data_IF_826525935505
#
_entry.id   IF_826525935505
#
_cell.length_a   1.000
_cell.length_b   1.000
_cell.length_c   1.000
_cell.angle_alpha   90.00
_cell.angle_beta   90.00
_cell.angle_gamma   90.00
#
_symmetry.space_group_name_H-M   'P 1'
#
loop_
_entity.id
_entity.type
_entity.pdbx_description
1 polymer ?
#
# COMPACT_ATOMS: atom_id res chain seq x y z
N UNK A 1 -7.04 7.04 44.70
CA UNK A 1 -5.85 6.28 43.94
C UNK A 1 -6.78 5.28 43.24
N UNK A 2 -6.81 5.03 42.03
CA UNK A 2 -7.83 3.95 41.66
C UNK A 2 -7.54 2.71 41.95
N UNK A 3 -8.65 2.22 42.54
CA UNK A 3 -8.42 0.28 43.27
C UNK A 3 -8.38 -0.18 42.14
N UNK A 4 -7.56 -1.67 42.44
CA UNK A 4 -7.41 -2.97 41.74
C UNK A 4 -8.10 -3.74 41.21
N UNK A 5 -9.62 -2.99 41.88
CA UNK A 5 -11.27 -3.86 41.83
C UNK A 5 -11.68 -2.93 40.54
N UNK A 6 -11.36 -1.64 40.71
CA UNK A 6 -12.11 -0.67 39.64
C UNK A 6 -11.62 -1.04 38.29
N UNK A 7 -10.09 -1.49 38.40
CA UNK A 7 -9.36 -1.85 37.09
C UNK A 7 -10.13 -3.27 36.87
N UNK A 8 -10.11 -4.27 37.71
CA UNK A 8 -10.79 -5.23 37.42
C UNK A 8 -12.18 -5.50 36.71
N UNK A 9 -12.38 -4.61 37.13
CA UNK A 9 -14.37 -4.03 36.45
C UNK A 9 -14.85 -3.79 35.12
N UNK A 10 -13.60 -2.43 34.58
CA UNK A 10 -13.03 -2.26 33.41
C UNK A 10 -12.39 -3.19 32.32
N UNK A 11 -11.67 -3.96 33.08
CA UNK A 11 -11.20 -5.18 32.14
C UNK A 11 -12.51 -6.28 32.03
N UNK A 12 -13.23 -6.71 32.78
CA UNK A 12 -14.32 -7.71 32.83
C UNK A 12 -15.23 -6.88 31.55
N UNK A 13 -15.51 -4.99 31.70
CA UNK A 13 -16.64 -4.74 30.86
C UNK A 13 -16.00 -4.34 29.14
N UNK A 14 -14.66 -4.22 29.44
CA UNK A 14 -13.85 -4.31 28.19
C UNK A 14 -13.50 -5.55 27.54
N UNK A 15 -13.98 -6.30 27.83
CA UNK A 15 -12.82 -8.05 27.33
C UNK A 15 -11.49 -7.99 27.64
N UNK A 16 -11.18 -7.00 28.57
CA UNK A 16 -9.44 -6.99 28.70
C UNK A 16 -8.90 -7.88 29.52
N UNK A 17 -8.28 -8.99 28.85
CA UNK A 17 -7.64 -10.07 30.17
C UNK A 17 -6.41 -9.75 29.65
N UNK A 18 -5.72 -10.16 31.39
CA UNK A 18 -4.45 -9.82 31.88
C UNK A 18 -4.01 -9.27 32.92
N UNK A 19 -2.91 -9.62 33.64
CA UNK A 19 -2.64 -8.69 34.67
C UNK A 19 -1.73 -8.64 35.05
N UNK A 20 -0.74 -8.32 33.77
CA UNK A 20 0.61 -7.44 34.07
C UNK A 20 0.54 -6.31 34.37
N UNK A 21 1.36 -5.72 35.28
CA UNK A 21 1.55 -4.17 35.60
C UNK A 21 1.05 -3.16 34.64
N UNK A 22 1.93 -3.50 33.62
CA UNK A 22 2.30 -2.60 32.18
C UNK A 22 0.81 -2.49 31.73
N UNK A 23 0.07 -3.39 31.68
CA UNK A 23 -1.20 -3.19 31.24
C UNK A 23 -2.05 -2.59 32.29
N UNK A 24 -2.19 -2.79 33.30
CA UNK A 24 -2.49 -2.09 34.21
C UNK A 24 -2.68 -0.56 34.47
N UNK A 25 -1.14 -0.22 34.59
CA UNK A 25 -0.77 1.19 34.26
C UNK A 25 -1.96 2.26 33.13
N UNK A 26 -1.14 0.99 31.94
CA UNK A 26 -1.91 1.85 30.74
C UNK A 26 -3.64 1.88 30.85
N UNK A 27 -4.17 0.96 31.45
CA UNK A 27 -5.77 1.51 31.92
C UNK A 27 -5.76 2.25 33.46
N UNK A 28 -5.04 2.32 33.87
CA UNK A 28 -5.14 3.94 35.19
C UNK A 28 -4.47 5.18 34.26
N UNK A 29 -3.75 4.76 33.08
CA UNK A 29 -4.17 6.47 32.01
C UNK A 29 -5.07 6.56 31.67
N UNK A 30 -5.62 5.49 30.41
CA UNK A 30 -6.96 5.43 30.16
C UNK A 30 -8.03 6.53 31.02
N UNK A 31 -8.20 5.87 32.35
CA UNK A 31 -8.92 6.02 33.15
C UNK A 31 -8.71 7.78 33.70
N UNK A 32 -7.54 7.97 33.96
CA UNK A 32 -7.39 9.39 34.21
C UNK A 32 -7.46 10.29 32.86
N UNK A 33 -7.17 9.91 31.96
CA UNK A 33 -7.56 10.91 30.73
C UNK A 33 -8.90 10.61 30.47
N UNK A 34 -9.69 9.77 30.35
CA UNK A 34 -11.23 9.83 29.93
C UNK A 34 -12.47 11.41 30.76
N UNK A 35 -11.66 11.46 31.52
CA UNK A 35 -12.69 12.56 32.36
C UNK A 35 -12.53 13.69 31.80
N UNK A 36 -11.21 14.03 30.62
CA UNK A 36 -11.36 15.45 30.41
C UNK A 36 -11.35 15.33 28.91
N UNK A 37 -11.14 16.42 28.30
CA UNK A 37 -11.41 16.53 26.68
C UNK A 37 -9.78 16.41 25.95
N UNK A 38 -8.77 16.27 26.47
CA UNK A 38 -7.62 16.28 25.94
C UNK A 38 -7.53 14.74 25.14
N UNK A 39 -6.33 15.61 24.10
CA UNK A 39 -6.43 14.40 22.69
C UNK A 39 -5.87 13.21 23.61
N UNK A 40 -5.65 12.23 23.20
CA UNK A 40 -5.17 10.65 24.08
C UNK A 40 -4.06 10.50 22.29
N UNK A 41 -2.83 9.95 22.60
CA UNK A 41 -2.10 9.46 21.69
C UNK A 41 -1.81 7.75 22.38
N UNK A 42 -2.10 6.63 21.51
CA UNK A 42 -2.29 5.55 22.03
C UNK A 42 -1.21 4.26 20.97
N UNK A 43 0.11 4.59 21.80
CA UNK A 43 1.25 4.01 21.04
C UNK A 43 1.38 2.32 21.05
N UNK A 44 1.53 1.51 20.43
CA UNK A 44 1.57 0.02 20.46
C UNK A 44 1.76 -0.67 19.30
N UNK A 45 2.06 -2.03 19.20
CA UNK A 45 2.46 -2.48 17.91
C UNK A 45 1.09 -3.33 17.38
N UNK A 46 1.09 -3.02 16.41
CA UNK A 46 -0.09 -3.62 15.61
C UNK A 46 -0.24 -4.91 16.33
N UNK A 47 -1.95 -5.09 16.44
CA UNK A 47 -3.04 -6.19 16.70
C UNK A 47 -2.36 -6.22 18.70
N UNK A 48 -2.09 -5.05 18.94
CA UNK A 48 -1.61 -4.83 20.66
C UNK A 48 -2.93 -4.81 21.03
N UNK A 49 -4.08 -4.35 20.39
CA UNK A 49 -5.09 -4.29 21.12
C UNK A 49 -5.68 -2.52 21.57
N UNK A 50 -4.90 -2.22 21.26
CA UNK A 50 -5.43 -0.54 21.18
C UNK A 50 -6.47 0.25 20.93
N UNK A 51 -7.84 -0.74 20.35
CA UNK A 51 -9.16 -0.03 20.17
C UNK A 51 -9.71 -0.44 21.44
N UNK A 52 -9.72 -1.25 22.23
CA UNK A 52 -10.30 -1.59 23.80
C UNK A 52 -10.12 -0.65 24.59
N UNK A 53 -8.60 0.17 24.44
CA UNK A 53 -8.37 1.91 25.20
C UNK A 53 -8.64 2.63 24.77
N UNK A 54 -9.50 3.13 23.56
CA UNK A 54 -9.95 3.87 22.83
C UNK A 54 -11.80 3.88 23.13
N UNK A 55 -12.41 2.48 23.57
CA UNK A 55 -13.71 2.61 24.01
C UNK A 55 -13.46 2.88 25.50
N UNK A 56 -12.87 2.33 26.03
CA UNK A 56 -12.57 2.90 27.47
C UNK A 56 -12.57 4.24 27.67
N UNK A 57 -11.92 4.95 27.37
CA UNK A 57 -11.20 6.47 26.94
C UNK A 57 -12.92 6.95 26.72
N UNK A 58 -13.51 6.95 25.70
CA UNK A 58 -14.91 7.22 25.27
C UNK A 58 -15.80 7.21 26.32
N UNK A 59 -16.29 5.72 26.91
CA UNK A 59 -16.99 5.42 27.53
C UNK A 59 -17.11 5.68 29.19
N UNK A 60 -15.78 6.25 29.47
CA UNK A 60 -15.55 6.67 31.09
C UNK A 60 -15.33 8.06 30.56
N UNK A 61 -15.71 8.78 29.47
CA UNK A 61 -15.63 10.47 29.36
C UNK A 61 -16.86 11.22 29.85
N UNK A 62 -16.84 12.34 29.80
CA UNK A 62 -17.93 13.48 29.79
C UNK A 62 -19.01 13.26 28.59
N UNK A 63 -18.66 12.65 27.19
CA UNK A 63 -19.02 12.61 26.33
C UNK A 63 -19.65 10.95 26.02
N UNK A 64 -19.27 10.22 26.97
CA UNK A 64 -19.92 8.72 26.77
C UNK A 64 -21.54 8.42 26.10
N UNK A 65 -22.35 9.48 26.06
CA UNK A 65 -23.35 9.32 25.71
C UNK A 65 -23.71 10.09 23.96
N UNK A 66 -22.53 10.88 23.58
CA UNK A 66 -22.11 11.22 22.47
C UNK A 66 -22.08 10.15 21.47
N UNK A 67 -21.68 10.26 19.83
CA UNK A 67 -21.51 9.36 18.85
C UNK A 67 -20.18 8.97 18.96
N UNK A 68 -19.32 7.44 18.95
CA UNK A 68 -18.20 7.12 19.21
C UNK A 68 -18.10 6.53 17.41
N UNK A 69 -17.37 7.35 16.67
CA UNK A 69 -16.52 6.49 15.36
C UNK A 69 -15.24 6.57 15.00
N UNK A 70 -14.91 4.83 15.31
CA UNK A 70 -13.70 4.36 14.63
C UNK A 70 -13.63 4.41 13.19
N UNK A 71 -12.06 4.48 13.19
CA UNK A 71 -11.59 4.92 11.95
C UNK A 71 -9.88 4.76 11.88
N UNK A 72 -10.14 3.25 10.55
CA UNK A 72 -8.78 3.11 10.20
C UNK A 72 -8.24 4.02 9.42
N UNK A 73 -7.11 4.82 9.16
CA UNK A 73 -6.73 6.07 8.44
C UNK A 73 -5.95 4.99 7.24
N UNK A 74 -5.49 3.75 7.71
CA UNK A 74 -4.42 3.19 6.84
C UNK A 74 -5.33 2.39 5.57
N UNK A 75 -6.45 1.89 6.10
CA UNK A 75 -7.59 1.55 5.45
C UNK A 75 -8.13 2.26 4.37
N UNK A 76 -8.23 3.85 4.33
CA UNK A 76 -9.13 4.49 3.17
C UNK A 76 -8.09 5.00 2.32
N UNK A 77 -8.33 4.79 0.99
CA UNK A 77 -7.97 5.42 -0.35
C UNK A 77 -7.27 7.23 0.18
N UNK A 78 -5.86 7.13 0.19
CA UNK A 78 -5.46 8.48 0.12
C UNK A 78 -6.49 9.73 -0.51
N UNK A 79 -7.11 9.49 -2.12
CA UNK A 79 -7.84 10.15 -2.36
C UNK A 79 -8.83 10.57 -2.13
N UNK A 80 -9.53 9.99 -0.78
CA UNK A 80 -10.80 9.63 -0.33
C UNK A 80 -11.12 9.89 1.10
N UNK A 81 -9.81 10.06 1.99
CA UNK A 81 -9.88 9.72 3.03
C UNK A 81 -10.75 11.49 3.65
N UNK A 82 -9.99 12.73 2.40
CA UNK A 82 -10.72 14.10 2.92
C UNK A 82 -12.01 14.04 3.11
N UNK A 83 -12.59 13.59 1.99
CA UNK A 83 -13.97 13.49 1.85
C UNK A 83 -14.92 12.51 2.88
N UNK A 84 -14.47 11.54 3.22
CA UNK A 84 -14.43 10.42 4.43
C UNK A 84 -14.62 11.71 5.63
N UNK A 85 -13.62 11.86 6.21
CA UNK A 85 -13.26 12.35 7.20
C UNK A 85 -14.11 14.47 7.67
N UNK A 86 -13.79 15.11 6.30
CA UNK A 86 -14.36 16.04 6.48
C UNK A 86 -15.26 16.17 5.45
N UNK A 87 -16.21 15.12 4.49
CA UNK A 87 -17.16 15.51 4.20
C UNK A 87 -17.01 16.44 2.46
N UNK A 88 -18.07 16.36 1.65
CA UNK A 88 -18.00 17.00 0.49
C UNK A 88 -19.06 17.63 0.12
N UNK A 89 -19.22 18.42 -0.71
CA UNK A 89 -20.20 19.21 -1.65
C UNK A 89 -20.62 18.29 -3.25
N UNK A 90 -21.43 18.86 -3.42
CA UNK A 90 -21.61 18.08 -4.71
C UNK A 90 -21.27 18.60 -6.00
N UNK A 91 -20.33 17.87 -6.60
CA UNK A 91 -19.32 18.11 -7.77
C UNK A 91 -17.95 18.73 -7.44
N UNK A 92 -17.72 18.51 -6.28
CA UNK A 92 -15.90 18.80 -5.88
C UNK A 92 -15.11 18.01 -6.37
N UNK A 93 -15.52 16.55 -6.95
CA UNK A 93 -14.80 15.86 -7.45
C UNK A 93 -15.42 14.29 -8.56
N UNK A 94 -14.77 14.21 -9.36
CA UNK A 94 -15.50 13.19 -9.78
C UNK A 94 -15.85 11.96 -9.58
N UNK A 95 -17.05 12.03 -9.29
CA UNK A 95 -18.51 10.44 -8.96
C UNK A 95 -18.71 11.70 -7.59
N UNK A 96 -18.41 12.81 -7.16
CA UNK A 96 -19.56 13.84 -6.17
C UNK A 96 -20.81 13.92 -6.67
N UNK A 97 -21.49 12.41 -7.03
CA UNK A 97 -23.17 12.87 -7.47
C UNK A 97 -23.91 13.63 -6.38
N UNK A 98 -23.84 13.44 -4.97
CA UNK A 98 -24.47 14.04 -4.29
C UNK A 98 -23.69 14.68 -2.96
N UNK A 99 -24.19 15.66 -1.98
CA UNK A 99 -23.18 16.12 -0.86
C UNK A 99 -23.30 14.87 0.25
N UNK A 100 -21.75 14.51 0.55
CA UNK A 100 -21.90 14.11 2.14
C UNK A 100 -21.28 14.73 3.32
N UNK A 101 -22.20 14.64 4.22
CA UNK A 101 -21.31 14.84 5.68
C UNK A 101 -19.80 13.87 5.87
N UNK A 102 -19.15 14.77 6.41
CA UNK A 102 -17.70 13.93 7.00
C UNK A 102 -18.16 13.08 8.77
N UNK A 103 -16.93 12.74 8.78
CA UNK A 103 -16.79 11.81 10.52
C UNK A 103 -17.02 13.11 11.25
N UNK A 104 -16.50 14.33 10.84
CA UNK A 104 -16.30 15.05 12.09
C UNK A 104 -17.34 15.72 12.22
N UNK A 105 -18.28 16.30 11.04
CA UNK A 105 -20.15 16.87 11.10
C UNK A 105 -20.57 15.75 11.85
N UNK A 106 -20.70 14.14 11.75
CA UNK A 106 -21.47 13.38 11.96
C UNK A 106 -21.13 12.91 13.92
N UNK A 107 -20.15 13.44 14.25
CA UNK A 107 -19.56 12.91 15.53
C UNK A 107 -19.61 13.92 16.17
N UNK A 108 -20.45 15.12 15.89
CA UNK A 108 -20.08 16.45 16.87
C UNK A 108 -20.87 15.91 18.06
N UNK A 109 -20.25 16.69 19.12
CA UNK A 109 -20.28 16.46 21.16
C UNK A 109 -20.05 14.77 20.97
N UNK A 110 -19.67 14.13 20.32
CA UNK A 110 -19.15 12.68 20.43
C UNK A 110 -17.67 12.62 20.38
N UNK A 111 -17.06 11.56 20.28
CA UNK A 111 -15.52 11.07 20.20
C UNK A 111 -15.38 10.36 18.78
N UNK A 112 -13.95 10.68 18.35
CA UNK A 112 -13.32 10.31 17.20
C UNK A 112 -12.06 9.29 17.17
N UNK A 113 -12.13 8.22 17.09
CA UNK A 113 -10.90 7.38 16.88
C UNK A 113 -10.59 7.17 15.85
N UNK A 114 -8.78 7.56 15.82
CA UNK A 114 -7.70 7.56 14.22
C UNK A 114 -7.24 6.76 14.68
N UNK A 115 -7.41 5.47 14.08
CA UNK A 115 -6.66 4.45 13.90
C UNK A 115 -5.28 4.47 12.64
N UNK A 116 -3.85 3.97 12.89
CA UNK A 116 -3.05 3.99 12.52
C UNK A 116 -3.05 5.47 11.85
N UNK A 117 -2.95 6.83 12.68
CA UNK A 117 -2.70 8.40 12.21
C UNK A 117 -1.16 8.15 11.12
N UNK A 118 -0.35 7.76 11.72
CA UNK A 118 1.12 7.43 11.12
C UNK A 118 0.88 7.40 9.59
N UNK A 119 -0.09 7.19 9.06
CA UNK A 119 -0.30 6.53 7.66
C UNK A 119 -1.59 7.72 6.91
N UNK A 120 -1.63 8.65 7.94
CA UNK A 120 -2.39 9.94 7.12
C UNK A 120 -1.66 10.89 5.94
N UNK A 121 -2.15 11.02 5.18
CA UNK A 121 -1.29 11.90 4.04
C UNK A 121 -0.98 13.46 4.39
N UNK A 122 -0.06 14.10 4.53
CA UNK A 122 -0.04 15.20 4.83
C UNK A 122 -0.47 16.30 4.50
N UNK A 123 -1.18 16.34 3.42
CA UNK A 123 -2.21 17.49 3.52
C UNK A 123 -3.58 17.33 4.05
N UNK A 124 -3.91 15.51 4.83
CA UNK A 124 -5.24 15.51 5.08
C UNK A 124 -4.75 15.91 7.51
N UNK A 125 -3.12 15.75 7.27
CA UNK A 125 -2.80 16.13 8.49
C UNK A 125 -2.80 17.67 8.93
N UNK A 126 -2.79 18.27 8.04
CA UNK A 126 -2.94 19.96 7.98
C UNK A 126 -4.27 20.19 8.24
N UNK A 127 -5.09 19.95 7.48
CA UNK A 127 -6.71 20.19 7.99
C UNK A 127 -6.95 19.58 9.46
N UNK A 128 -6.73 18.13 9.95
CA UNK A 128 -6.83 17.59 11.38
C UNK A 128 -6.16 18.43 12.06
N UNK A 129 -5.33 19.32 11.94
CA UNK A 129 -4.47 19.87 13.07
C UNK A 129 -5.66 21.44 13.26
N UNK A 130 -6.44 21.85 12.43
CA UNK A 130 -7.14 22.85 12.31
C UNK A 130 -8.15 22.83 13.29
N UNK A 131 -8.43 21.15 13.03
CA UNK A 131 -10.03 20.23 13.71
C UNK A 131 -9.28 20.53 15.10
N UNK A 132 -7.91 20.13 15.43
CA UNK A 132 -7.56 20.03 16.68
C UNK A 132 -7.20 21.36 17.24
N UNK A 133 -6.87 22.48 16.96
CA UNK A 133 -6.61 23.70 17.48
C UNK A 133 -7.98 24.66 17.52
N UNK A 134 -8.88 24.36 16.38
CA UNK A 134 -9.74 25.70 16.03
C UNK A 134 -11.20 24.89 16.38
N UNK A 135 -11.73 23.78 16.24
CA UNK A 135 -12.75 22.96 15.68
C UNK A 135 -13.07 23.38 15.07
N UNK A 136 -12.26 23.84 13.94
CA UNK A 136 -13.31 24.66 12.91
C UNK A 136 -12.39 23.03 11.53
N UNK A 137 -13.69 22.60 10.46
CA UNK A 137 -13.12 22.28 9.51
C UNK A 137 -14.10 23.17 7.85
N UNK A 138 -13.62 22.51 7.46
CA UNK A 138 -14.08 23.04 5.47
C UNK A 138 -14.27 21.23 4.79
N UNK A 139 -15.82 21.68 4.04
CA UNK A 139 -15.93 20.11 3.22
C UNK A 139 -14.71 20.63 2.06
N UNK A 140 -15.02 19.50 1.68
CA UNK A 140 -14.15 19.11 0.38
C UNK A 140 -15.35 20.00 -0.95
N UNK A 141 -13.93 21.06 -1.67
CA UNK A 141 -15.05 21.71 -2.50
C UNK A 141 -15.66 22.70 -1.90
N UNK A 142 -15.65 23.11 -0.70
CA UNK A 142 -16.42 24.04 -0.37
C UNK A 142 -15.42 24.99 0.13
N UNK A 143 -15.80 26.84 0.53
CA UNK A 143 -15.20 27.71 1.02
C UNK A 143 -16.11 28.03 2.50
N UNK A 144 -17.24 27.06 2.77
CA UNK A 144 -17.31 27.46 4.17
C UNK A 144 -16.83 26.54 5.35
N UNK A 145 -16.57 27.74 5.98
CA UNK A 145 -15.86 27.24 7.37
C UNK A 145 -17.25 26.29 8.33
N UNK A 146 -17.02 25.55 8.81
CA UNK A 146 -17.93 24.20 9.83
C UNK A 146 -17.09 24.40 11.12
N UNK A 147 -17.94 24.55 12.06
CA UNK A 147 -17.76 23.95 13.66
C UNK A 147 -18.19 22.60 14.17
N UNK A 148 -17.09 21.77 14.27
CA UNK A 148 -17.49 20.86 15.44
C UNK A 148 -16.82 20.47 17.03
N UNK A 149 -17.45 20.29 17.36
CA UNK A 149 -17.19 20.26 18.99
C UNK A 149 -16.48 18.29 19.25
N UNK A 150 -15.35 17.65 18.68
CA UNK A 150 -15.15 16.24 18.90
C UNK A 150 -14.09 16.00 19.25
N UNK A 151 -14.07 15.07 20.44
CA UNK A 151 -12.72 14.70 21.31
C UNK A 151 -12.27 14.02 20.41
N UNK A 152 -11.02 13.96 20.16
CA UNK A 152 -9.83 12.73 19.09
C UNK A 152 -9.10 12.07 20.28
N UNK A 153 -9.30 10.85 19.81
CA UNK A 153 -8.40 9.98 20.43
C UNK A 153 -7.38 9.27 19.34
N UNK A 154 -6.06 9.18 19.08
CA UNK A 154 -5.22 8.64 17.94
C UNK A 154 -4.41 7.70 18.63
N UNK A 155 -4.52 6.35 17.52
CA UNK A 155 -3.52 5.38 17.40
C UNK A 155 -2.53 5.05 16.64
N UNK A 156 -1.27 4.59 17.08
CA UNK A 156 -0.61 4.13 15.95
C UNK A 156 0.86 3.44 16.61
N UNK A 157 1.08 1.98 15.37
CA UNK A 157 2.08 1.37 15.37
C UNK A 157 3.08 1.78 15.07
N UNK A 158 3.57 3.38 14.49
CA UNK A 158 4.69 4.06 13.89
C UNK A 158 5.27 4.62 15.27
N UNK A 159 6.66 4.39 14.79
CA UNK A 159 7.25 6.22 16.00
C UNK A 159 6.80 7.25 15.29
N UNK A 160 6.07 8.25 15.43
CA UNK A 160 5.94 8.96 14.69
C UNK A 160 6.92 10.43 15.02
N UNK A 161 7.78 10.15 16.02
CA UNK A 161 9.21 11.02 15.66
C UNK A 161 9.92 11.03 14.56
N UNK A 162 10.38 9.34 14.53
CA UNK A 162 10.69 9.01 13.21
C UNK A 162 10.75 9.09 11.91
N UNK A 163 8.60 9.15 12.19
CA UNK A 163 8.37 10.07 10.59
C UNK A 163 8.16 11.16 10.64
N UNK A 164 8.43 12.27 11.40
CA UNK A 164 8.65 13.65 11.68
C UNK A 164 10.17 14.11 11.28
N UNK A 165 11.02 13.18 11.50
CA UNK A 165 12.42 13.56 10.83
C UNK A 165 12.45 13.00 9.48
N UNK A 166 11.74 12.31 9.03
CA UNK A 166 11.43 11.33 7.84
C UNK A 166 10.48 12.44 6.51
N UNK A 167 9.85 13.88 7.02
CA UNK A 167 8.83 14.25 6.94
C UNK A 167 7.76 13.68 6.06
N UNK A 168 7.35 12.63 6.95
CA UNK A 168 6.31 11.82 6.67
C UNK A 168 5.27 12.12 7.59
N UNK A 169 5.65 12.63 8.55
CA UNK A 169 4.60 13.43 9.83
C UNK A 169 4.89 14.90 9.70
N UNK A 170 3.84 15.70 10.37
CA UNK A 170 3.74 17.02 10.34
C UNK A 170 4.20 17.24 12.09
N UNK A 171 5.21 18.05 12.75
CA UNK A 171 6.00 18.22 14.12
C UNK A 171 4.89 18.40 14.90
N UNK A 172 3.80 19.95 14.07
CA UNK A 172 2.90 20.65 14.57
C UNK A 172 1.87 20.08 15.28
N UNK A 173 1.61 18.93 14.56
CA UNK A 173 -0.09 17.87 14.99
C UNK A 173 0.44 16.75 15.54
N UNK A 174 2.21 16.48 15.48
CA UNK A 174 2.46 15.52 16.41
C UNK A 174 2.53 15.83 17.78
N UNK A 175 2.92 16.90 18.19
CA UNK A 175 2.64 17.64 19.98
C UNK A 175 1.46 17.88 20.20
N UNK A 176 0.63 18.40 19.16
CA UNK A 176 -1.26 18.60 19.75
C UNK A 176 -1.62 17.38 19.97
N UNK A 177 -1.40 15.92 18.88
CA UNK A 177 -2.15 14.84 19.54
C UNK A 177 -1.66 14.16 20.82
N UNK A 178 0.00 14.46 20.98
CA UNK A 178 0.80 13.98 22.34
C UNK A 178 0.21 14.64 23.39
N UNK A 179 -0.68 14.97 23.20
CA UNK A 179 -0.93 15.60 24.90
C UNK A 179 -0.93 14.60 25.67
N UNK A 180 -1.78 13.44 25.58
CA UNK A 180 -1.66 12.41 27.08
C UNK A 180 -1.02 11.30 26.15
N UNK A 181 0.30 10.85 26.05
CA UNK A 181 0.85 9.38 25.78
C UNK A 181 0.53 8.34 26.38
N UNK A 182 -0.54 7.21 25.94
CA UNK A 182 -0.60 5.77 26.50
C UNK A 182 0.15 4.60 25.46
N UNK A 183 1.11 4.28 26.44
CA UNK A 183 1.98 3.03 25.80
C UNK A 183 0.81 1.89 26.01
N UNK A 184 0.37 1.21 24.75
CA UNK A 184 0.02 -0.75 25.73
C UNK A 184 1.03 -1.61 24.82
N UNK A 185 1.55 -1.92 25.68
CA UNK A 185 2.67 -3.00 25.71
C UNK A 185 2.20 -4.27 24.85
N UNK A 186 3.28 -4.77 23.95
CA UNK A 186 2.90 -5.86 22.98
C UNK A 186 2.97 -6.92 23.71
N UNK A 187 2.52 -7.99 23.75
CA UNK A 187 2.30 -9.47 24.01
C UNK A 187 3.37 -9.61 24.64
N UNK A 188 4.29 -10.38 24.57
CA UNK A 188 5.74 -10.14 24.62
C UNK A 188 6.51 -9.99 26.10
N UNK A 189 6.04 -8.80 26.45
CA UNK A 189 6.24 -8.05 27.58
C UNK A 189 5.25 -7.73 28.80
N UNK A 190 4.10 -8.65 28.49
CA UNK A 190 3.19 -9.26 29.19
C UNK A 190 2.65 -10.24 30.22
N UNK A 191 3.76 -11.27 29.94
CA UNK A 191 4.23 -12.56 30.15
C UNK A 191 3.18 -13.93 30.61
N UNK A 192 2.76 -14.28 31.68
CA UNK A 192 1.74 -15.14 31.72
C UNK A 192 0.28 -14.70 31.41
N UNK A 193 0.15 -13.58 30.95
CA UNK A 193 -0.89 -12.88 30.15
C UNK A 193 -1.27 -14.03 29.17
N UNK A 194 -0.14 -14.30 27.74
CA UNK A 194 -0.16 -14.83 26.90
C UNK A 194 -0.90 -16.45 26.85
N UNK A 195 -0.86 -16.91 28.22
CA UNK A 195 -1.03 -18.34 28.31
C UNK A 195 -2.81 -17.89 28.64
N UNK A 196 -3.16 -17.07 29.64
CA UNK A 196 -4.60 -16.93 30.28
C UNK A 196 -5.20 -16.43 28.49
N UNK A 197 -4.43 -15.36 27.48
CA UNK A 197 -5.90 -15.11 26.58
C UNK A 197 -5.68 -16.17 25.69
N UNK A 198 -4.51 -17.10 25.18
CA UNK A 198 -4.48 -18.90 24.50
C UNK A 198 -6.12 -19.37 25.07
N UNK A 199 -6.21 -19.36 26.64
CA UNK A 199 -6.82 -20.30 26.94
C UNK A 199 -8.69 -19.33 26.96
N UNK A 200 -8.20 -18.28 26.83
CA UNK A 200 -9.53 -17.46 26.46
C UNK A 200 -10.33 -18.07 25.24
N UNK A 201 -9.60 -17.68 24.14
CA UNK A 201 -9.64 -17.92 22.85
C UNK A 201 -9.99 -19.67 22.65
N UNK A 202 -9.05 -20.15 23.12
CA UNK A 202 -9.41 -21.68 22.86
C UNK A 202 -11.41 -21.95 23.66
N UNK A 203 -11.46 -21.56 24.72
CA UNK A 203 -12.90 -21.42 25.49
C UNK A 203 -13.92 -20.60 24.88
N UNK A 204 -13.49 -19.77 24.34
CA UNK A 204 -14.43 -18.63 23.38
C UNK A 204 -14.98 -19.35 21.87
N UNK A 205 -13.91 -20.19 21.59
CA UNK A 205 -14.19 -21.16 20.08
C UNK A 205 -14.71 -22.60 20.72
N UNK A 206 -14.36 -23.08 21.87
CA UNK A 206 -15.39 -24.19 22.41
C UNK A 206 -16.45 -24.06 22.66
N UNK A 207 -17.31 -22.59 23.15
CA UNK A 207 -18.65 -22.41 23.62
C UNK A 207 -19.18 -21.74 22.46
N UNK A 208 -18.67 -21.20 21.19
CA UNK A 208 -19.50 -20.64 20.15
C UNK A 208 -19.29 -22.00 18.86
N UNK A 209 -18.71 -23.11 19.03
CA UNK A 209 -18.81 -24.48 18.09
C UNK A 209 -19.30 -25.98 18.96
N UNK A 210 -19.65 -25.52 20.06
CA UNK A 210 -19.36 -27.23 20.48
C UNK A 210 -18.84 -27.61 20.77
N UNK A 211 -17.27 -27.53 20.89
CA UNK A 211 -16.04 -28.46 20.81
C UNK A 211 -15.76 -28.17 22.35
N UNK A 212 -14.41 -29.50 22.89
CA UNK A 212 -13.90 -29.77 23.80
C UNK A 212 -13.03 -28.25 23.66
N UNK A 213 -12.55 -27.58 24.64
CA UNK A 213 -11.21 -26.24 24.65
C UNK A 213 -9.98 -27.41 24.35
N UNK A 214 -9.09 -26.35 23.97
CA UNK A 214 -7.76 -26.76 23.84
C UNK A 214 -6.90 -26.95 25.35
N UNK A 215 -6.40 -28.02 25.64
CA UNK A 215 -5.12 -27.44 26.73
C UNK A 215 -3.88 -27.68 26.60
N UNK A 216 -2.94 -26.58 26.65
CA UNK A 216 -1.82 -26.90 26.71
C UNK A 216 -1.09 -27.69 27.68
N UNK A 217 -0.34 -28.23 27.46
CA UNK A 217 1.08 -29.23 29.15
C UNK A 217 1.94 -27.73 28.59
N UNK A 218 2.76 -28.30 30.22
CA UNK A 218 3.75 -27.08 30.95
C UNK A 218 4.71 -26.95 29.57
N UNK A 219 4.88 -27.83 28.45
CA UNK A 219 6.17 -27.72 27.68
C UNK A 219 5.58 -26.63 26.56
N UNK A 220 4.08 -27.15 26.19
CA UNK A 220 3.66 -25.99 24.90
C UNK A 220 3.36 -24.63 26.08
N UNK A 221 3.37 -24.45 26.76
CA UNK A 221 2.35 -23.09 27.45
C UNK A 221 4.19 -22.25 27.73
N UNK A 222 5.41 -22.93 28.27
CA UNK A 222 6.84 -22.50 27.97
C UNK A 222 7.13 -22.06 26.65
N UNK A 223 6.94 -22.79 25.39
CA UNK A 223 7.00 -22.67 24.24
C UNK A 223 6.43 -20.91 23.78
N UNK A 224 5.05 -21.24 24.01
CA UNK A 224 3.79 -20.28 23.82
C UNK A 224 4.35 -19.12 24.50
N UNK A 225 5.25 -18.97 25.43
CA UNK A 225 5.63 -18.05 26.59
C UNK A 225 6.93 -17.07 25.83
N UNK A 226 7.56 -17.82 25.01
CA UNK A 226 8.86 -17.69 24.70
C UNK A 226 8.69 -16.75 23.04
N UNK A 227 7.79 -17.10 22.52
CA UNK A 227 7.38 -16.66 21.12
C UNK A 227 7.23 -15.04 21.08
N UNK A 228 7.62 -14.21 19.87
CA UNK A 228 7.84 -12.93 19.95
C UNK A 228 6.39 -12.39 19.90
N UNK A 229 5.53 -12.93 18.99
CA UNK A 229 4.31 -13.04 18.75
C UNK A 229 4.55 -11.59 17.43
N UNK A 230 4.69 -10.99 16.77
CA UNK A 230 4.96 -10.12 15.66
C UNK A 230 3.50 -9.49 15.57
N UNK A 231 2.47 -10.12 15.60
CA UNK A 231 0.82 -9.89 15.25
C UNK A 231 0.43 -9.80 16.62
N UNK A 232 1.05 -10.05 18.11
CA UNK A 232 0.40 -9.61 18.85
C UNK A 232 -0.56 -10.60 19.21
N UNK A 233 -1.86 -10.12 19.86
CA UNK A 233 -3.07 -10.83 20.30
C UNK A 233 -3.46 -11.39 19.15
N UNK A 234 -3.92 -10.68 17.83
CA UNK A 234 -3.76 -10.92 16.47
C UNK A 234 -3.72 -12.12 16.15
N UNK A 235 -2.05 -12.42 16.27
CA UNK A 235 -1.43 -13.50 15.93
C UNK A 235 -2.20 -14.83 16.69
N UNK A 236 -1.84 -14.45 18.45
CA UNK A 236 -2.20 -15.60 19.09
C UNK A 236 -3.42 -16.00 18.85
N UNK A 237 -4.63 -15.30 18.63
CA UNK A 237 -6.11 -15.55 18.35
C UNK A 237 -6.12 -16.82 16.97
N UNK A 238 -5.72 -16.08 16.40
CA UNK A 238 -5.55 -16.78 14.86
C UNK A 238 -4.92 -18.22 15.36
N UNK A 239 -3.81 -18.24 15.63
CA UNK A 239 -3.26 -19.42 16.17
C UNK A 239 -3.89 -20.68 17.00
N UNK A 240 -4.90 -19.75 18.29
CA UNK A 240 -5.42 -20.56 19.08
C UNK A 240 -6.90 -21.31 18.46
N UNK A 241 -7.23 -20.26 17.57
CA UNK A 241 -8.53 -20.72 16.34
C UNK A 241 -7.92 -22.07 15.44
N UNK A 242 -6.91 -21.91 14.75
CA UNK A 242 -6.24 -23.16 14.16
C UNK A 242 -6.22 -24.31 14.80
N UNK A 243 -5.40 -24.05 16.21
CA UNK A 243 -5.06 -25.42 16.93
C UNK A 243 -6.99 -26.33 17.19
N UNK A 244 -7.36 -25.04 17.58
CA UNK A 244 -8.88 -25.26 18.18
C UNK A 244 -9.86 -26.61 16.94
N UNK A 245 -9.31 -25.76 15.96
CA UNK A 245 -9.80 -26.35 14.22
C UNK A 245 -9.53 -27.54 14.01
N UNK A 246 -8.14 -27.97 14.03
CA UNK A 246 -7.61 -28.94 13.07
C UNK A 246 -7.16 -29.59 14.27
N UNK A 247 -6.98 -29.64 15.53
CA UNK A 247 -6.69 -31.12 16.29
C UNK A 247 -7.63 -31.70 16.98
N UNK A 248 -7.30 -33.31 16.64
CA UNK A 248 -8.67 -33.92 17.27
C UNK A 248 -8.14 -34.06 18.66
N UNK A 249 -6.61 -34.36 19.36
CA UNK A 249 -6.70 -34.02 20.72
C UNK A 249 -6.94 -32.93 21.42
N UNK A 250 -7.37 -32.70 22.01
CA UNK A 250 -7.50 -31.30 23.28
C UNK A 250 -6.65 -31.35 24.12
N UNK A 251 -5.49 -32.00 23.91
CA UNK A 251 -4.12 -31.72 25.28
C UNK A 251 -3.24 -31.42 23.96
N UNK A 252 -2.51 -30.08 23.96
CA UNK A 252 -1.49 -29.87 22.84
C UNK A 252 -0.56 -29.89 23.28
N UNK A 253 0.69 -30.68 23.24
CA UNK A 253 2.39 -30.42 23.21
C UNK A 253 2.76 -30.11 22.75
N UNK A 254 4.34 -29.65 23.31
CA UNK A 254 5.23 -28.48 22.60
C UNK A 254 5.76 -28.45 20.94
N UNK A 255 5.64 -30.18 20.55
CA UNK A 255 6.09 -30.38 19.21
C UNK A 255 4.59 -30.19 18.48
N UNK A 256 3.06 -30.40 18.67
CA UNK A 256 2.06 -30.05 18.18
C UNK A 256 2.52 -28.59 17.94
N UNK A 257 2.09 -27.36 18.91
CA UNK A 257 2.12 -26.28 19.08
C UNK A 257 3.12 -25.75 17.92
N UNK A 258 4.42 -26.27 17.71
CA UNK A 258 5.24 -25.74 17.02
C UNK A 258 4.85 -25.68 15.70
N UNK A 259 4.15 -26.59 15.26
CA UNK A 259 3.57 -26.85 13.64
C UNK A 259 2.83 -25.67 13.34
N UNK A 260 2.39 -24.57 14.10
CA UNK A 260 1.61 -23.83 14.21
C UNK A 260 2.15 -22.68 14.18
N UNK A 261 3.15 -22.04 15.04
CA UNK A 261 3.99 -21.10 15.40
C UNK A 261 4.96 -21.00 13.74
N UNK A 262 4.92 -19.88 12.84
CA UNK A 262 5.75 -19.55 12.01
C UNK A 262 7.40 -19.84 12.22
N UNK A 263 7.82 -20.71 11.51
CA UNK A 263 9.48 -20.65 11.40
C UNK A 263 10.24 -19.45 11.46
N UNK A 264 11.00 -18.62 12.15
CA UNK A 264 11.96 -17.82 11.77
C UNK A 264 12.57 -17.55 10.97
N UNK A 265 12.87 -19.16 10.40
CA UNK A 265 13.80 -19.29 9.21
C UNK A 265 13.77 -18.78 8.12
N UNK A 266 13.26 -17.32 8.06
CA UNK A 266 13.27 -16.14 7.19
C UNK A 266 14.07 -15.53 7.06
N UNK A 267 15.58 -15.75 8.37
CA UNK A 267 16.49 -15.09 8.34
C UNK A 267 17.65 -15.35 7.32
N UNK A 268 17.14 -14.80 5.60
CA UNK A 268 18.06 -14.32 5.26
C UNK A 268 19.87 -14.17 5.25
N UNK A 269 20.68 -14.67 5.40
CA UNK A 269 21.68 -14.18 5.90
C UNK A 269 22.07 -12.75 5.97
N UNK A 270 21.94 -12.32 7.12
CA UNK A 270 22.11 -10.92 7.18
C UNK A 270 23.55 -10.58 7.15
N UNK A 271 24.18 -9.89 5.98
CA UNK A 271 25.94 -9.95 6.21
C UNK A 271 26.11 -8.96 6.91
N UNK A 272 27.01 -9.23 8.15
CA UNK A 272 27.13 -8.27 8.74
C UNK A 272 28.63 -7.32 8.32
N UNK A 273 27.91 -6.32 8.03
CA UNK A 273 28.73 -5.32 7.62
C UNK A 273 29.73 -5.04 9.02
N UNK A 274 30.62 -5.17 9.60
CA UNK A 274 31.13 -3.98 10.47
C UNK A 274 31.90 -2.53 10.46
N UNK A 275 31.69 -1.87 11.79
CA UNK A 275 31.44 -0.76 12.22
C UNK A 275 32.40 0.56 10.95
N UNK A 276 31.66 1.61 10.53
CA UNK A 276 32.15 2.80 9.89
C UNK A 276 31.05 3.86 9.77
N UNK A 277 30.79 4.73 10.64
CA UNK A 277 29.76 6.32 10.59
C UNK A 277 29.46 6.29 9.45
N UNK A 278 27.85 7.06 9.12
CA UNK A 278 27.63 7.73 8.81
C UNK A 278 26.84 7.63 6.93
N UNK A 279 25.83 7.32 7.18
CA UNK A 279 24.42 8.09 5.75
C UNK A 279 24.79 6.64 4.79
N UNK A 280 23.52 6.53 4.24
CA UNK A 280 23.28 6.01 2.88
C UNK A 280 23.43 4.75 2.18
N UNK A 281 23.31 3.63 3.17
CA UNK A 281 24.01 2.30 2.90
C UNK A 281 22.22 1.39 2.34
N UNK A 282 21.28 1.89 2.48
CA UNK A 282 20.12 1.54 1.85
C UNK A 282 19.78 1.87 0.64
N UNK A 283 19.78 3.10 0.11
CA UNK A 283 20.33 3.13 -1.29
C UNK A 283 21.19 2.42 -2.05
N UNK A 284 22.16 2.28 -1.40
CA UNK A 284 23.45 1.64 -2.22
C UNK A 284 23.10 -0.04 -2.61
N UNK A 285 22.64 -0.51 -1.93
CA UNK A 285 21.95 -2.24 -2.32
C UNK A 285 21.04 -2.01 -3.12
N UNK A 286 19.57 -1.14 -3.09
CA UNK A 286 18.80 -0.94 -4.04
C UNK A 286 19.63 -0.65 -5.47
N UNK A 287 19.98 0.03 -5.43
CA UNK A 287 21.05 0.39 -6.74
C UNK A 287 21.92 -0.38 -7.37
N UNK A 288 22.70 -1.25 -6.70
CA UNK A 288 23.26 -2.20 -6.91
C UNK A 288 22.53 -3.55 -7.54
N UNK A 289 21.57 -3.68 -6.62
CA UNK A 289 20.63 -4.59 -7.59
C UNK A 289 19.82 -4.13 -8.71
N UNK A 290 18.79 -2.75 -8.96
CA UNK A 290 18.92 -2.35 -10.03
C UNK A 290 20.05 -2.28 -10.73
N UNK A 291 21.63 -2.20 -10.91
CA UNK A 291 21.93 -2.19 -11.65
C UNK A 291 22.58 -3.40 -12.09
N UNK A 292 22.35 -4.66 -11.16
CA UNK A 292 22.75 -5.60 -11.94
C UNK A 292 21.94 -5.91 -12.69
N UNK A 293 20.13 -6.04 -12.44
CA UNK A 293 19.65 -6.03 -13.10
C UNK A 293 19.16 -5.56 -14.86
N UNK A 294 19.97 -4.70 -14.64
CA UNK A 294 19.73 -3.11 -15.95
C UNK A 294 21.03 -3.91 -16.81
N UNK A 295 22.10 -4.43 -15.89
CA UNK A 295 22.77 -4.96 -16.49
C UNK A 295 22.70 -6.59 -17.45
N UNK A 296 21.71 -7.05 -16.74
CA UNK A 296 21.74 -8.22 -17.09
C UNK A 296 20.62 -8.17 -18.33
N UNK A 297 19.72 -7.51 -18.14
CA UNK A 297 18.43 -6.93 -19.28
C UNK A 297 19.08 -6.14 -20.38
N UNK A 298 20.53 -5.85 -20.20
CA UNK A 298 21.06 -5.44 -21.71
C UNK A 298 21.59 -6.46 -22.19
N UNK A 299 22.43 -7.42 -21.55
CA UNK A 299 22.91 -8.75 -21.59
C UNK A 299 22.23 -9.43 -22.88
N UNK A 300 21.00 -9.59 -22.19
CA UNK A 300 19.68 -10.43 -22.54
C UNK A 300 19.17 -9.67 -23.90
N UNK A 301 19.06 -8.59 -24.21
CA UNK A 301 18.69 -7.35 -25.06
C UNK A 301 19.76 -7.81 -26.35
N UNK A 302 21.26 -7.72 -26.11
CA UNK A 302 22.38 -7.77 -27.15
C UNK A 302 22.45 -9.28 -27.32
N UNK A 303 21.72 -10.25 -26.59
CA UNK A 303 21.88 -11.71 -27.22
C UNK A 303 20.65 -11.61 -28.05
N UNK A 304 19.30 -11.26 -27.59
CA UNK A 304 18.30 -11.00 -28.74
C UNK A 304 18.41 -10.74 -29.87
N UNK A 305 19.39 -9.86 -30.15
CA UNK A 305 19.33 -9.02 -31.29
C UNK A 305 20.24 -9.77 -32.06
N UNK A 306 21.01 -10.82 -31.54
CA UNK A 306 22.41 -11.39 -32.18
C UNK A 306 21.16 -12.83 -32.95
N UNK A 307 20.19 -13.41 -32.15
CA UNK A 307 19.67 -14.17 -32.15
C UNK A 307 18.62 -13.73 -33.57
N UNK A 308 17.92 -12.93 -33.64
CA UNK A 308 17.13 -11.94 -34.91
C UNK A 308 18.22 -12.20 -35.70
N UNK A 309 18.93 -11.47 -36.09
CA UNK A 309 20.04 -10.90 -36.71
C UNK A 309 20.66 -12.80 -37.85
N UNK A 310 20.89 -13.46 -36.71
CA UNK A 310 21.39 -14.56 -37.13
C UNK A 310 20.36 -15.55 -37.53
N UNK A 311 19.01 -15.54 -37.01
CA UNK A 311 17.67 -15.83 -37.71
C UNK A 311 17.14 -15.37 -38.79
N UNK A 312 17.59 -14.35 -39.23
CA UNK A 312 17.05 -13.43 -40.67
C UNK A 312 18.19 -14.09 -42.06
N UNK A 313 19.64 -13.87 -41.23
CA UNK A 313 20.70 -14.61 -42.56
C UNK A 313 20.29 -15.74 -42.56
N UNK A 314 19.91 -16.89 -41.44
CA UNK A 314 20.14 -18.26 -41.62
C UNK A 314 18.42 -18.52 -42.53
N UNK A 315 17.32 -17.73 -42.66
CA UNK A 315 15.90 -18.15 -43.17
C UNK A 315 15.49 -18.60 -41.93
N UNK A 316 15.51 -18.61 -41.06
CA UNK A 316 14.57 -19.45 -40.27
C UNK A 316 15.38 -19.75 -38.50
N UNK A 317 14.33 -20.11 -37.62
CA UNK A 317 14.97 -20.56 -36.26
C UNK A 317 15.66 -22.03 -36.72
N UNK A 318 16.68 -22.34 -36.56
CA UNK A 318 17.47 -23.51 -36.27
C UNK A 318 17.92 -24.09 -34.81
N UNK A 319 17.39 -25.32 -34.97
CA UNK A 319 17.69 -26.02 -33.55
C UNK A 319 19.11 -25.69 -33.51
N UNK A 320 20.09 -25.49 -33.83
CA UNK A 320 21.09 -25.25 -33.46
C UNK A 320 21.91 -23.80 -32.93
N UNK A 321 20.80 -22.66 -33.38
CA UNK A 321 20.49 -21.39 -32.59
C UNK A 321 20.06 -21.23 -31.28
N UNK A 322 19.10 -22.21 -31.28
CA UNK A 322 18.84 -22.39 -29.46
C UNK A 322 19.74 -23.08 -28.60
N UNK A 323 20.17 -23.87 -29.36
CA UNK A 323 21.40 -24.67 -28.87
C UNK A 323 22.42 -23.66 -27.98
N UNK A 324 22.63 -22.85 -28.79
CA UNK A 324 23.86 -21.52 -28.80
C UNK A 324 23.67 -20.64 -27.63
N UNK A 325 22.44 -20.31 -27.52
CA UNK A 325 21.69 -19.13 -26.57
C UNK A 325 20.72 -19.93 -25.30
N UNK A 326 21.31 -20.90 -25.19
CA UNK A 326 20.54 -21.64 -24.05
C UNK A 326 20.28 -21.03 -22.81
N UNK A 327 21.38 -19.59 -22.26
CA UNK A 327 21.09 -19.01 -21.22
C UNK A 327 19.68 -18.17 -21.38
N UNK A 328 19.12 -17.88 -22.43
CA UNK A 328 17.88 -16.80 -23.21
C UNK A 328 16.96 -17.86 -22.54
N UNK A 329 16.55 -19.11 -22.29
CA UNK A 329 15.53 -20.02 -21.55
C UNK A 329 16.33 -20.65 -20.62
N UNK A 330 17.03 -20.24 -20.13
CA UNK A 330 17.09 -21.24 -18.55
C UNK A 330 15.69 -20.50 -17.71
N UNK A 331 15.08 -21.37 -17.00
CA UNK A 331 13.67 -21.15 -16.09
C UNK A 331 12.28 -20.99 -17.58
N UNK A 332 12.37 -22.03 -18.88
CA UNK A 332 11.10 -22.20 -19.47
C UNK A 332 10.99 -24.15 -19.24
N UNK A 333 10.15 -24.01 -18.24
CA UNK A 333 10.21 -25.63 -17.88
C UNK A 333 10.03 -25.96 -19.16
N UNK A 334 10.62 -27.39 -19.71
CA UNK A 334 10.57 -28.15 -20.98
C UNK A 334 9.36 -29.37 -20.85
N UNK A 335 8.79 -28.74 -22.09
CA UNK A 335 8.00 -30.26 -22.69
C UNK A 335 7.25 -30.89 -21.90
N UNK A 336 6.10 -31.48 -23.20
CA UNK A 336 5.82 -32.68 -23.55
C UNK A 336 5.54 -32.95 -24.97
N UNK A 337 6.96 -34.20 -25.24
CA UNK A 337 6.91 -34.54 -26.77
C UNK A 337 5.46 -34.71 -27.52
N UNK A 338 5.35 -34.12 -28.64
CA UNK A 338 4.61 -35.06 -30.00
C UNK A 338 5.24 -35.66 -30.86
N UNK A 339 5.10 -36.59 -31.01
CA UNK A 339 5.32 -37.69 -31.76
C UNK A 339 4.73 -37.57 -33.25
N UNK A 340 6.09 -38.11 -34.22
CA UNK A 340 5.56 -37.91 -35.36
C UNK A 340 4.80 -39.51 -35.77
N UNK A 341 3.38 -38.82 -36.39
CA UNK A 341 2.47 -39.74 -37.56
C UNK A 341 1.89 -38.92 -38.33
N UNK A 342 2.77 -38.57 -39.51
CA UNK A 342 1.86 -38.65 -41.15
C UNK A 342 0.66 -39.50 -41.17
N UNK A 343 -0.43 -39.54 -41.27
CA UNK A 343 -0.81 -39.94 -42.85
C UNK A 343 -1.65 -38.53 -43.50
N UNK A 344 -1.82 -38.56 -44.83
CA UNK A 344 -1.96 -37.99 -45.98
C UNK A 344 -4.16 -38.03 -45.88
N UNK A 345 -4.37 -36.80 -45.69
CA UNK A 345 -5.32 -36.25 -47.03
C UNK A 345 -6.05 -34.76 -46.97
N UNK A 346 -6.03 -34.19 -48.45
CA UNK A 346 -6.42 -33.31 -48.69
C UNK A 346 -7.40 -32.33 -48.18
N UNK A 347 -7.61 -31.30 -48.29
CA UNK A 347 -8.51 -30.05 -48.98
C UNK A 347 -8.22 -28.63 -48.75
N UNK A 348 -7.41 -28.71 -49.80
CA UNK A 348 -7.35 -27.34 -50.11
C UNK A 348 -8.07 -25.77 -50.36
N UNK A 349 -7.88 -24.80 -49.96
CA UNK A 349 -8.67 -23.63 -50.90
C UNK A 349 -7.49 -22.04 -50.58
N UNK A 350 -7.83 -22.11 -52.20
CA UNK A 350 -6.56 -21.20 -52.67
C UNK A 350 -6.84 -19.64 -52.59
N UNK A 351 -5.79 -18.32 -52.07
CA UNK A 351 -6.03 -17.23 -52.77
C UNK A 351 -4.65 -16.92 -52.75
N UNK A 352 -5.19 -15.94 -54.29
CA UNK A 352 -4.37 -15.49 -55.32
C UNK A 352 -3.60 -14.04 -55.05
N UNK A 353 -2.50 -13.76 -55.38
CA UNK A 353 -1.76 -12.74 -55.28
C UNK A 353 -2.31 -12.17 -56.50
N UNK A 354 -2.34 -11.21 -56.42
CA UNK A 354 -2.52 -10.06 -57.71
C UNK A 354 -1.65 -8.81 -57.86
N UNK A 355 -0.81 -8.75 -58.80
CA UNK A 355 -0.20 -7.57 -58.87
C UNK A 355 -0.55 -6.62 -60.39
N UNK A 356 -0.25 -5.68 -60.22
CA UNK A 356 -0.26 -4.15 -61.57
C UNK A 356 0.91 -3.92 -61.42
N UNK A 357 1.34 -4.13 -62.97
CA UNK A 357 2.78 -3.75 -63.30
C UNK A 357 2.68 -2.38 -64.05
N UNK A 358 4.06 -1.56 -63.48
CA UNK A 358 4.81 -0.81 -64.50
C UNK A 358 4.15 0.63 -65.13
N UNK A 359 5.29 1.42 -64.88
CA UNK A 359 5.51 2.18 -65.61
C UNK A 359 6.86 2.86 -64.74
N UNK A 360 8.06 2.77 -66.09
CA UNK A 360 9.07 3.59 -65.18
C UNK A 360 9.37 4.95 -65.44
N UNK A 361 9.86 5.49 -65.17
CA UNK A 361 10.99 7.31 -65.43
C UNK A 361 12.34 7.35 -64.20
N UNK A 362 13.18 7.09 -65.39
CA UNK A 362 14.84 7.60 -64.29
C UNK A 362 14.89 8.73 -64.99
N UNK A 363 15.60 9.14 -63.57
CA UNK A 363 16.69 10.57 -64.10
C UNK A 363 16.95 11.26 -62.28
N UNK A 364 18.20 11.63 -62.40
CA UNK A 364 19.82 11.08 -62.81
C UNK A 364 20.53 12.17 -61.83
N UNK A 365 21.84 11.52 -61.53
CA UNK A 365 22.70 12.57 -60.35
C UNK A 365 22.97 13.72 -59.91
N UNK A 366 23.54 14.37 -58.70
CA UNK A 366 24.40 14.33 -58.30
C UNK A 366 24.67 14.29 -56.97
N UNK A 367 26.38 13.77 -57.18
CA UNK A 367 27.21 13.86 -55.59
C UNK A 367 27.78 15.39 -55.28
N UNK A 368 28.39 15.71 -54.02
CA UNK A 368 29.09 16.52 -53.41
C UNK A 368 28.17 17.22 -51.99
N UNK A 369 28.25 17.26 -50.84
CA UNK A 369 28.70 18.29 -50.37
C UNK A 369 28.67 17.43 -48.64
N UNK A 370 29.40 17.25 -48.36
CA UNK A 370 30.15 17.09 -47.04
C UNK A 370 29.81 18.66 -46.20
N UNK A 371 29.00 19.12 -45.47
CA UNK A 371 29.15 20.14 -44.29
C UNK A 371 29.01 20.09 -43.04
N UNK A 372 30.31 20.34 -42.43
CA UNK A 372 30.03 20.46 -40.94
C UNK A 372 29.17 21.17 -40.69
N UNK A 373 27.95 20.85 -39.62
CA UNK A 373 26.92 21.94 -39.18
C UNK A 373 27.56 22.03 -37.61
N UNK A 374 28.13 22.96 -37.34
CA UNK A 374 28.93 24.08 -36.23
C UNK A 374 27.90 23.70 -35.05
N UNK A 375 28.47 23.21 -33.74
CA UNK A 375 27.17 23.85 -32.79
C UNK A 375 26.90 24.82 -32.32
N UNK A 376 26.59 25.48 -32.86
CA UNK A 376 25.39 26.98 -32.31
C UNK A 376 24.69 26.72 -31.22
N UNK A 377 25.09 27.23 -30.05
CA UNK A 377 24.07 27.44 -28.70
C UNK A 377 22.72 28.29 -29.04
N UNK A 378 21.99 27.70 -29.37
CA UNK A 378 20.59 28.68 -29.13
C UNK A 378 19.89 27.81 -27.83
N UNK A 379 19.96 28.59 -27.02
CA UNK A 379 19.09 28.53 -25.28
C UNK A 379 17.29 28.42 -26.46
N UNK A 380 16.78 27.25 -26.00
CA UNK A 380 15.53 27.35 -26.36
C UNK A 380 15.22 26.30 -25.75
N UNK A 381 13.92 26.71 -24.37
CA UNK A 381 13.24 26.15 -23.59
C UNK A 381 12.51 25.01 -24.27
N UNK A 382 12.90 23.38 -24.16
CA UNK A 382 12.53 22.64 -24.58
C UNK A 382 10.58 22.32 -24.22
N UNK A 383 9.62 23.53 -23.94
CA UNK A 383 8.39 23.21 -23.85
C UNK A 383 7.47 22.03 -24.85
N UNK A 384 7.09 21.59 -24.38
CA UNK A 384 6.17 19.93 -25.00
C UNK A 384 5.17 20.54 -25.00
N UNK A 385 4.25 21.42 -24.98
CA UNK A 385 3.70 22.26 -25.67
C UNK A 385 3.09 23.32 -27.27
N UNK A 386 4.90 23.82 -27.26
CA UNK A 386 5.05 24.09 -28.59
C UNK A 386 5.70 23.37 -29.67
N UNK A 387 6.11 21.70 -29.09
CA UNK A 387 6.30 20.84 -30.47
C UNK A 387 5.19 20.52 -30.55
N UNK A 388 4.02 20.21 -29.72
CA UNK A 388 2.42 19.68 -30.03
C UNK A 388 1.60 20.59 -30.98
N UNK A 389 1.98 22.14 -30.26
CA UNK A 389 1.44 22.66 -31.60
C UNK A 389 1.69 22.57 -32.87
N UNK A 390 2.87 22.45 -33.02
CA UNK A 390 3.88 22.21 -34.29
C UNK A 390 3.30 21.09 -35.17
N UNK A 391 3.32 19.94 -34.30
CA UNK A 391 2.47 18.56 -34.92
C UNK A 391 1.19 18.50 -35.45
N UNK A 392 0.16 19.47 -34.58
CA UNK A 392 -0.89 19.27 -35.25
C UNK A 392 -1.29 20.21 -36.05
N UNK A 393 -0.47 21.59 -36.42
CA UNK A 393 -0.51 22.05 -37.41
C UNK A 393 0.19 21.63 -38.67
N UNK A 394 0.76 20.88 -38.32
CA UNK A 394 1.44 19.94 -39.56
C UNK A 394 0.55 19.25 -40.19
N UNK A 395 0.01 17.98 -39.30
CA UNK A 395 -1.12 17.35 -39.38
C UNK A 395 -1.85 18.07 -40.34
N UNK A 396 -2.91 19.39 -40.01
CA UNK A 396 -3.63 19.74 -40.02
C UNK A 396 -3.30 20.50 -42.20
N UNK A 397 -2.13 20.65 -42.04
CA UNK A 397 -1.79 21.41 -43.61
C UNK A 397 -1.39 19.93 -44.58
N UNK A 398 -0.90 18.51 -44.06
CA UNK A 398 -1.24 17.39 -44.11
C UNK A 398 -2.24 16.75 -45.27
N UNK A 399 -3.17 17.03 -44.49
CA UNK A 399 -4.48 16.55 -44.84
C UNK A 399 -5.61 17.52 -45.01
N UNK A 400 -4.82 18.89 -45.37
CA UNK A 400 -5.92 19.83 -46.17
C UNK A 400 -7.14 20.45 -45.10
N UNK A 401 -6.87 20.67 -43.37
CA UNK A 401 -7.73 20.69 -42.80
C UNK A 401 -8.64 19.67 -42.63
N UNK A 402 -8.75 18.51 -43.14
CA UNK A 402 -9.79 17.39 -42.75
C UNK A 402 -9.16 16.81 -41.51
N UNK A 403 -10.02 17.27 -40.48
CA UNK A 403 -9.86 17.25 -38.85
C UNK A 403 -9.80 15.27 -38.37
N UNK A 404 -10.62 14.79 -39.39
CA UNK A 404 -10.74 12.93 -39.15
C UNK A 404 -9.39 12.31 -39.50
N UNK A 405 -8.85 12.80 -40.37
CA UNK A 405 -7.48 12.45 -41.14
C UNK A 405 -6.60 13.17 -40.29
N UNK A 406 -6.18 14.36 -39.98
CA UNK A 406 -5.35 14.35 -38.90
C UNK A 406 -5.59 14.32 -37.63
N UNK A 407 -6.47 13.74 -37.03
CA UNK A 407 -6.82 12.68 -35.93
C UNK A 407 -5.78 11.23 -35.92
N UNK A 408 -6.24 10.77 -36.93
CA UNK A 408 -5.85 9.75 -37.51
C UNK A 408 -4.42 9.75 -37.77
N UNK A 409 -3.49 10.37 -37.96
CA UNK A 409 -2.42 10.32 -38.19
C UNK A 409 -1.68 11.11 -37.27
N UNK A 410 -2.26 11.77 -36.49
CA UNK A 410 -1.87 11.99 -34.76
C UNK A 410 -2.04 11.04 -34.33
N UNK A 411 -2.76 9.80 -34.01
CA UNK A 411 -3.24 8.67 -33.30
C UNK A 411 -3.80 9.76 -32.39
N UNK A 412 -4.86 10.71 -32.20
CA UNK A 412 -5.70 10.66 -31.39
C UNK A 412 -7.22 10.44 -32.06
N UNK A 413 -8.42 10.86 -30.56
CA UNK A 413 -9.54 10.65 -31.41
C UNK A 413 -9.51 12.34 -31.80
N UNK A 414 -10.74 12.66 -32.95
CA UNK A 414 -11.33 13.72 -33.69
C UNK A 414 -11.87 14.92 -32.13
N UNK A 415 -12.46 14.51 -30.86
CA UNK A 415 -12.74 15.27 -30.16
C UNK A 415 -11.46 15.87 -29.29
N UNK A 416 -10.62 14.93 -29.53
CA UNK A 416 -8.81 15.34 -28.40
C UNK A 416 -8.32 16.59 -29.51
N UNK A 417 -8.37 16.25 -30.97
CA UNK A 417 -7.89 17.18 -31.41
C UNK A 417 -8.75 18.55 -31.42
N UNK A 418 -9.79 18.31 -31.78
CA UNK A 418 -10.60 19.63 -31.83
C UNK A 418 -10.45 20.26 -30.40
N UNK A 419 -10.37 19.89 -29.18
CA UNK A 419 -10.43 20.35 -27.77
C UNK A 419 -8.61 21.26 -27.91
N UNK A 420 -7.53 20.47 -28.79
CA UNK A 420 -6.28 21.34 -28.60
C UNK A 420 -6.57 22.36 -29.49
N UNK A 421 -6.68 22.06 -30.55
CA UNK A 421 -6.69 23.25 -31.89
C UNK A 421 -7.43 24.75 -30.73
N UNK A 422 -8.58 24.59 -30.01
CA UNK A 422 -9.40 25.44 -29.42
C UNK A 422 -8.21 26.15 -28.40
N UNK A 423 -7.81 24.74 -27.59
CA UNK A 423 -6.42 25.48 -26.46
C UNK A 423 -5.24 25.96 -27.11
N UNK A 424 -4.91 25.70 -28.34
CA UNK A 424 -3.97 26.22 -28.75
C UNK A 424 -4.40 28.15 -29.83
N UNK A 425 -5.60 28.47 -29.82
CA UNK A 425 -5.92 29.41 -30.95
C UNK A 425 -5.58 28.81 -32.51
N UNK A 426 -5.50 27.88 -32.59
CA UNK A 426 -5.36 27.46 -34.99
C UNK A 426 -6.28 27.61 -34.95
N UNK A 427 -6.24 28.32 -36.19
CA UNK A 427 -7.40 29.16 -37.00
C UNK A 427 -7.39 27.88 -38.69
#
# INVERSE_FOLDING_TARGET
>A
MISNAEIQSIKQRFGIIGNSPLLNHAIQVAMQAAPTDMTVLITGESGSGKESFSKIIHSLSLRKHGKFIAINCGAIPEGTIDSELFGHEKGSFTGAHEARKGYFEVTDGGSIFLDEIGEMPLGTQARLLRVLENGEFIRVGSSKVLKTNVRVIAATNINLIKAVEKGKFREDLYYRLNTVPLFVPPLRERGEDIVLLFRKFTTDFSERYKVKPISLDEDAKRLLMRFPFPGNIRQLKNIAEQISLLEYEREVDAATLSKYLPNERSQLPVLTAGHGSGQDFSDFSEREILYKVLFDMKKDMNDLKKLVLESYQAGGLNANLINKHQNLFEGMDSTPAFEEKRPAASVGVPMVIDHPSAKDELEDYDSEAIEDIVHEEDDNSLSLERKEKEMILKALRKHNNKRKYAASDLGISERTLYRKIKQYDIE
#
